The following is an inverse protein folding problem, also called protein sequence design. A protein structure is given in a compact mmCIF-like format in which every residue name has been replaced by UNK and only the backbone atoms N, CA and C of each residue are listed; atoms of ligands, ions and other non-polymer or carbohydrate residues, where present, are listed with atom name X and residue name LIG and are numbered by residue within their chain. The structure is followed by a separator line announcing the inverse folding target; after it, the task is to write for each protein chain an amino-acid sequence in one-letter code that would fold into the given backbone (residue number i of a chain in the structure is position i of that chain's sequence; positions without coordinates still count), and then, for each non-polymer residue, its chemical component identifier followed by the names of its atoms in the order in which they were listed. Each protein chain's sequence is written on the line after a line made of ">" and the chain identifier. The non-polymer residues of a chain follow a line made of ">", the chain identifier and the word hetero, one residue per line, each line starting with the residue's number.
data_IF_147888916689
#
_entry.id   IF_147888916689
#
_cell.length_a   1.000
_cell.length_b   1.000
_cell.length_c   1.000
_cell.angle_alpha   90.00
_cell.angle_beta   90.00
_cell.angle_gamma   90.00
#
_symmetry.space_group_name_H-M   'P 1'
#
loop_
_entity.id
_entity.type
_entity.pdbx_description
1 polymer ?
#
# COMPACT_ATOMS: atom_id res chain seq x y z
N UNK A 1 -0.94 2.98 -23.51
CA UNK A 1 -2.14 4.34 -22.94
C UNK A 1 -1.63 4.63 -21.74
N UNK A 2 -1.37 5.90 -21.24
CA UNK A 2 -0.42 6.33 -20.05
C UNK A 2 -1.92 6.68 -19.71
N UNK A 3 -1.45 5.96 -18.31
CA UNK A 3 -2.76 6.48 -17.21
C UNK A 3 -2.63 7.96 -15.84
N UNK A 4 -0.80 8.43 -15.90
CA UNK A 4 -0.62 9.10 -14.63
C UNK A 4 0.23 9.94 -15.56
N UNK A 5 -0.22 11.01 -15.03
CA UNK A 5 0.75 11.95 -15.29
C UNK A 5 1.14 13.13 -14.03
N UNK A 6 2.41 13.50 -14.35
CA UNK A 6 3.20 13.91 -12.74
C UNK A 6 3.54 15.24 -13.29
N UNK A 7 4.19 16.25 -12.27
CA UNK A 7 4.59 17.59 -12.43
C UNK A 7 5.56 17.76 -10.92
N UNK A 8 6.48 18.01 -11.08
CA UNK A 8 7.40 18.38 -9.86
C UNK A 8 7.24 20.04 -9.90
N UNK A 9 6.80 20.22 -8.49
CA UNK A 9 6.82 21.95 -8.07
C UNK A 9 8.22 22.11 -7.21
N UNK A 10 8.85 23.13 -7.40
CA UNK A 10 10.01 23.40 -6.50
C UNK A 10 9.96 25.18 -6.27
N UNK A 11 10.14 25.60 -4.89
CA UNK A 11 10.15 27.03 -4.62
C UNK A 11 11.30 27.37 -5.36
N UNK A 12 12.22 27.17 -4.92
CA UNK A 12 13.65 27.77 -5.28
C UNK A 12 14.80 26.17 -6.03
N UNK A 13 15.61 26.34 -7.13
CA UNK A 13 16.68 25.90 -7.58
C UNK A 13 17.60 24.99 -6.28
N UNK A 14 17.67 23.39 -6.37
CA UNK A 14 17.77 23.06 -5.47
C UNK A 14 17.06 22.32 -4.15
N UNK A 15 16.22 22.96 -3.85
CA UNK A 15 15.54 22.46 -2.68
C UNK A 15 14.78 20.94 -3.10
N UNK A 16 14.17 20.65 -2.26
CA UNK A 16 13.09 19.14 -2.12
C UNK A 16 11.79 19.72 -2.97
N UNK A 17 11.82 18.73 -3.79
CA UNK A 17 10.96 19.09 -5.15
C UNK A 17 9.32 18.36 -4.41
N UNK A 18 8.21 19.16 -4.64
CA UNK A 18 6.97 18.44 -4.40
C UNK A 18 6.98 17.76 -5.41
N UNK A 19 6.56 16.49 -5.73
CA UNK A 19 5.62 15.46 -6.78
C UNK A 19 4.38 15.84 -6.54
N UNK A 20 3.23 16.01 -7.40
CA UNK A 20 2.06 16.28 -8.00
C UNK A 20 1.97 14.61 -8.71
N UNK A 21 1.20 14.02 -8.59
CA UNK A 21 0.97 12.86 -9.55
C UNK A 21 -0.56 12.51 -9.59
N UNK A 22 -1.01 12.24 -11.08
CA UNK A 22 -2.49 12.34 -11.20
C UNK A 22 -2.05 10.79 -11.43
N UNK A 23 -3.39 9.91 -10.99
CA UNK A 23 -4.05 8.57 -11.69
C UNK A 23 -5.02 8.79 -12.52
N UNK A 24 -5.13 8.91 -13.31
CA UNK A 24 -6.61 8.41 -14.17
C UNK A 24 -7.51 6.94 -14.35
N UNK A 25 -6.78 6.14 -13.78
CA UNK A 25 -7.47 4.81 -13.75
C UNK A 25 -8.60 4.71 -12.76
N UNK A 26 -9.12 3.73 -13.21
CA UNK A 26 -10.91 4.06 -12.76
C UNK A 26 -10.66 2.54 -11.74
N UNK A 27 -10.20 2.79 -10.39
CA UNK A 27 -10.16 1.35 -9.34
C UNK A 27 -11.21 0.86 -8.54
N UNK A 28 -12.55 1.54 -8.81
CA UNK A 28 -13.48 1.17 -8.47
C UNK A 28 -13.23 1.78 -6.62
N UNK A 29 -12.33 2.38 -5.98
CA UNK A 29 -12.34 3.15 -4.52
C UNK A 29 -13.13 3.89 -4.49
N UNK A 30 -13.51 3.78 -3.19
CA UNK A 30 -14.58 4.63 -2.15
C UNK A 30 -14.15 6.07 -1.59
N UNK A 31 -14.95 6.93 -2.46
CA UNK A 31 -13.92 8.06 -1.33
C UNK A 31 -14.98 8.94 -0.18
N UNK A 32 -14.21 9.43 0.75
CA UNK A 32 -14.77 10.39 1.43
C UNK A 32 -14.47 11.52 1.82
N UNK A 33 -15.48 12.15 2.26
CA UNK A 33 -14.99 13.98 2.08
C UNK A 33 -14.36 14.32 3.84
N UNK A 34 -12.95 14.27 3.35
CA UNK A 34 -12.47 14.91 4.90
C UNK A 34 -11.94 16.82 4.63
N UNK A 35 -12.01 17.12 5.70
CA UNK A 35 -10.98 18.55 5.74
C UNK A 35 -9.76 18.19 6.67
N UNK A 36 -8.80 19.32 6.01
CA UNK A 36 -7.36 19.75 6.30
C UNK A 36 -6.92 20.90 6.30
N UNK A 37 -7.23 21.38 7.51
CA UNK A 37 -6.91 22.56 7.88
C UNK A 37 -7.82 24.08 6.94
N UNK A 38 -8.95 23.62 7.00
CA UNK A 38 -10.04 24.06 6.61
C UNK A 38 -10.88 23.68 5.21
N UNK A 39 -9.66 23.32 4.59
CA UNK A 39 -10.15 22.45 2.97
C UNK A 39 -10.52 21.46 2.52
N UNK A 40 -11.98 21.31 1.82
CA UNK A 40 -12.35 20.24 1.83
C UNK A 40 -11.31 19.12 0.61
N UNK A 41 -11.19 17.81 1.29
CA UNK A 41 -10.84 17.03 0.51
C UNK A 41 -11.26 15.78 -0.47
N UNK A 42 -11.35 15.09 -1.34
CA UNK A 42 -11.72 13.73 -1.22
C UNK A 42 -10.71 13.06 -0.86
N UNK A 43 -10.58 12.04 -0.16
CA UNK A 43 -9.61 10.84 0.12
C UNK A 43 -10.28 10.07 0.00
N UNK A 44 -9.71 8.38 -0.42
CA UNK A 44 -10.09 6.97 -0.25
C UNK A 44 -10.11 6.87 1.07
N UNK A 45 -11.31 5.79 1.10
CA UNK A 45 -11.81 5.50 2.68
C UNK A 45 -10.65 4.07 3.07
N UNK A 46 -10.33 4.39 4.13
CA UNK A 46 -9.16 2.85 4.86
C UNK A 46 -9.35 1.73 4.59
N UNK A 47 -10.69 1.28 4.04
CA UNK A 47 -10.50 -0.08 3.39
C UNK A 47 -10.31 -0.22 1.62
N UNK A 48 -10.42 0.57 0.68
CA UNK A 48 -10.01 1.42 -0.24
C UNK A 48 -8.72 1.31 -0.42
N UNK A 49 -8.18 1.88 0.55
CA UNK A 49 -6.55 2.45 0.96
C UNK A 49 -5.36 1.04 0.72
N UNK A 50 -6.26 0.14 1.63
CA UNK A 50 -5.57 -1.05 2.06
C UNK A 50 -5.85 -2.16 0.98
N UNK A 51 -6.59 -2.46 -0.03
CA UNK A 51 -7.22 -3.45 -1.35
C UNK A 51 -5.61 -2.65 -2.04
N UNK A 52 -5.90 -0.99 -2.46
CA UNK A 52 -5.16 -0.42 -3.13
C UNK A 52 -3.73 -1.02 -2.93
N UNK A 53 -3.30 -0.88 -1.93
CA UNK A 53 -1.94 -1.12 -1.17
C UNK A 53 -1.59 -2.95 -1.64
N UNK A 54 -2.39 -3.27 -1.44
CA UNK A 54 -2.25 -5.04 -1.95
C UNK A 54 -2.21 -5.10 -3.46
N UNK A 55 -3.25 -4.26 -4.09
CA UNK A 55 -2.51 -4.61 -5.65
C UNK A 55 -1.73 -3.80 -6.37
N UNK A 56 -0.93 -2.71 -5.48
CA UNK A 56 0.26 -2.14 -6.06
C UNK A 56 1.27 -3.02 -5.40
N UNK A 57 0.90 -3.82 -4.50
CA UNK A 57 2.13 -4.93 -3.96
C UNK A 57 2.46 -6.23 -4.99
N UNK A 58 0.85 -6.83 -5.35
CA UNK A 58 1.20 -7.79 -6.48
C UNK A 58 1.21 -7.35 -8.03
N UNK A 59 0.92 -5.86 -8.37
CA UNK A 59 0.79 -5.76 -9.60
C UNK A 59 2.21 -4.93 -10.03
N UNK A 60 3.21 -4.51 -9.39
CA UNK A 60 4.06 -3.98 -9.60
C UNK A 60 5.41 -4.60 -10.57
N UNK A 61 5.96 -4.53 -11.22
CA UNK A 61 7.21 -4.93 -11.51
C UNK A 61 8.08 -5.08 -10.78
N UNK A 62 8.50 -4.42 -9.95
CA UNK A 62 9.27 -4.10 -8.71
C UNK A 62 9.30 -3.98 -7.42
N UNK A 63 9.21 -4.63 -6.60
CA UNK A 63 8.84 -4.52 -5.32
C UNK A 63 9.48 -3.69 -4.88
N UNK A 64 8.18 -3.31 -3.35
CA UNK A 64 8.52 -1.53 -3.03
C UNK A 64 7.78 -1.83 -1.51
N UNK A 65 9.18 -1.72 -0.45
CA UNK A 65 9.37 -1.82 0.08
C UNK A 65 8.17 -1.25 1.89
N UNK A 66 7.63 0.09 0.76
CA UNK A 66 6.76 1.03 1.55
C UNK A 66 5.15 0.25 1.10
N UNK A 67 5.08 -0.36 0.16
CA UNK A 67 3.75 -0.72 -0.04
C UNK A 67 3.16 -2.04 1.08
N UNK A 68 4.65 -2.65 1.51
CA UNK A 68 4.63 -3.85 2.51
C UNK A 68 4.20 -3.09 3.94
N UNK A 69 4.79 -2.51 4.27
CA UNK A 69 4.79 -1.26 5.22
C UNK A 69 3.82 -0.80 5.37
N UNK A 70 2.93 -0.01 4.40
CA UNK A 70 2.02 0.57 4.88
C UNK A 70 0.71 -0.87 4.78
N UNK A 71 0.82 -1.44 4.15
CA UNK A 71 0.30 -2.36 4.12
C UNK A 71 0.39 -3.79 5.33
N UNK A 72 1.27 -3.62 6.22
CA UNK A 72 1.60 -4.33 7.72
C UNK A 72 0.84 -3.17 8.32
N UNK A 73 0.84 -2.09 8.51
CA UNK A 73 -0.02 -1.02 9.13
C UNK A 73 -1.33 -0.70 9.01
N UNK A 74 -1.85 -0.58 7.98
CA UNK A 74 -3.15 -0.86 8.02
C UNK A 74 -3.64 -2.09 8.52
N UNK A 75 -3.06 -2.91 8.14
CA UNK A 75 -3.69 -4.77 8.64
C UNK A 75 -3.93 -4.32 10.26
N UNK A 76 -2.53 -4.35 11.13
CA UNK A 76 -2.74 -3.98 12.82
C UNK A 76 -4.01 -2.66 12.60
N UNK A 77 -4.33 -1.80 11.97
CA UNK A 77 -5.10 -0.98 12.29
C UNK A 77 -6.51 -1.81 12.12
N UNK A 78 -6.73 -3.32 11.52
CA UNK A 78 -8.08 -3.90 11.41
C UNK A 78 -8.90 -3.42 10.65
N UNK A 79 -8.14 -2.60 9.19
CA UNK A 79 -9.00 -2.32 8.50
C UNK A 79 -9.82 -3.29 7.38
N UNK A 80 -10.96 -3.12 6.83
CA UNK A 80 -11.51 -4.12 6.13
C UNK A 80 -10.83 -3.53 4.82
N UNK A 81 -11.24 -5.02 3.69
CA UNK A 81 -10.24 -5.12 2.63
C UNK A 81 -11.63 -4.37 1.31
N UNK A 82 -11.44 -3.27 0.48
CA UNK A 82 -12.74 -2.94 -0.09
C UNK A 82 -12.17 -4.12 -1.45
N UNK A 83 -13.64 -4.72 -1.81
CA UNK A 83 -13.80 -5.89 -2.56
C UNK A 83 -13.95 -5.09 -3.92
N UNK A 84 -14.83 -4.16 -3.88
CA UNK A 84 -14.82 -2.97 -5.22
C UNK A 84 -13.52 -3.02 -6.23
N UNK A 85 -12.67 -2.83 -5.21
CA UNK A 85 -11.38 -2.35 -5.47
C UNK A 85 -10.68 -3.82 -6.11
N UNK A 86 -10.99 -4.46 -5.61
CA UNK A 86 -10.18 -5.85 -5.72
C UNK A 86 -10.67 -6.71 -7.11
N UNK A 87 -11.98 -6.64 -7.28
CA UNK A 87 -12.74 -6.90 -8.24
C UNK A 87 -12.12 -6.10 -9.70
N UNK A 88 -11.97 -4.88 -9.57
CA UNK A 88 -11.73 -3.76 -10.51
C UNK A 88 -10.21 -4.19 -11.17
N UNK A 89 -9.44 -5.15 -10.31
CA UNK A 89 -8.51 -5.88 -11.08
C UNK A 89 -8.81 -7.29 -11.55
N UNK A 90 -9.92 -7.89 -11.39
CA UNK A 90 -10.03 -9.14 -11.60
C UNK A 90 -9.97 -10.25 -10.96
N UNK A 91 -9.97 -9.61 -9.23
CA UNK A 91 -9.66 -10.58 -8.02
C UNK A 91 -11.14 -11.13 -8.04
N UNK A 92 -11.40 -12.72 -7.79
CA UNK A 92 -12.30 -13.05 -7.84
C UNK A 92 -12.72 -13.64 -6.29
N UNK A 93 -11.61 -13.84 -5.60
CA UNK A 93 -11.67 -14.49 -4.34
C UNK A 93 -10.59 -13.83 -3.41
N UNK A 94 -11.17 -13.34 -2.41
CA UNK A 94 -10.54 -12.96 -1.24
C UNK A 94 -9.40 -13.74 -0.90
N UNK A 95 -9.50 -14.68 0.29
CA UNK A 95 -8.92 -15.89 -0.34
C UNK A 95 -7.79 -16.14 -0.68
N UNK A 96 -8.38 -16.37 -1.65
CA UNK A 96 -7.38 -17.07 -2.84
C UNK A 96 -6.24 -15.70 -2.69
N UNK A 97 -6.50 -14.44 -3.15
CA UNK A 97 -5.74 -13.16 -3.38
C UNK A 97 -4.83 -13.08 -2.10
N UNK A 98 -5.30 -13.13 -0.68
CA UNK A 98 -4.70 -12.57 0.48
C UNK A 98 -3.31 -14.47 0.46
N UNK A 99 -3.80 -15.30 0.20
CA UNK A 99 -2.87 -16.59 0.06
C UNK A 99 -1.64 -16.39 -1.00
N UNK A 100 -2.16 -15.69 -2.25
CA UNK A 100 -1.32 -15.18 -3.40
C UNK A 100 0.00 -14.13 -2.83
N UNK A 101 -0.58 -13.01 -2.18
CA UNK A 101 -0.08 -12.10 -1.20
C UNK A 101 0.99 -12.45 -0.65
N UNK A 102 0.38 -13.46 0.26
CA UNK A 102 1.66 -14.46 1.56
C UNK A 102 2.50 -15.07 0.44
N UNK A 103 2.50 -15.59 -0.43
CA UNK A 103 3.12 -16.25 -1.13
C UNK A 103 4.42 -15.57 -2.04
N UNK A 104 3.82 -14.27 -2.29
CA UNK A 104 4.72 -12.90 -2.75
C UNK A 104 5.81 -12.92 -2.02
N UNK A 105 4.99 -12.24 -0.56
CA UNK A 105 5.89 -11.52 0.20
C UNK A 105 6.86 -12.77 0.87
N UNK A 106 7.12 -13.81 1.22
CA UNK A 106 7.70 -15.38 1.27
C UNK A 106 8.82 -15.32 0.69
N UNK A 107 8.52 -14.99 -0.89
CA UNK A 107 9.91 -14.93 -1.73
C UNK A 107 10.83 -13.34 -1.67
N UNK A 108 10.13 -12.52 -1.21
CA UNK A 108 10.81 -11.09 -0.89
C UNK A 108 12.16 -11.44 -0.19
N UNK A 109 13.26 -11.39 -0.64
CA UNK A 109 14.66 -10.98 0.02
C UNK A 109 14.53 -10.17 0.89
N UNK A 110 15.05 -10.49 2.58
CA UNK A 110 15.22 -9.71 3.03
C UNK A 110 16.27 -8.36 3.22
N UNK A 111 17.26 -8.89 2.19
CA UNK A 111 18.11 -7.29 1.78
C UNK A 111 17.40 -6.17 1.22
N UNK A 112 16.43 -5.98 0.58
CA UNK A 112 15.37 -5.75 -0.02
C UNK A 112 14.65 -4.68 0.91
N UNK A 113 14.19 -5.07 2.02
CA UNK A 113 13.02 -4.67 2.90
C UNK A 113 13.42 -3.17 3.26
N UNK A 114 14.41 -2.73 3.62
CA UNK A 114 14.59 -1.31 3.99
C UNK A 114 14.86 -0.26 2.43
N UNK A 115 14.75 -0.80 1.34
CA UNK A 115 14.90 0.02 -0.12
C UNK A 115 13.98 0.91 0.23
N UNK A 116 13.80 2.52 0.57
CA UNK A 116 13.18 3.52 0.00
C UNK A 116 12.40 3.81 1.41
N UNK A 117 12.65 3.18 2.17
CA UNK A 117 11.95 3.46 3.29
C UNK A 117 12.90 3.91 4.49
N UNK A 118 14.49 3.75 3.52
CA UNK A 118 15.61 4.23 4.86
C UNK A 118 15.53 6.11 5.77
N UNK A 119 15.10 6.71 4.82
CA UNK A 119 14.75 8.56 5.15
C UNK A 119 13.34 8.60 6.19
N UNK A 120 12.76 7.68 5.68
CA UNK A 120 11.33 8.19 6.18
C UNK A 120 10.95 7.28 7.30
N UNK A 121 11.38 6.20 8.56
CA UNK A 121 11.36 5.87 9.56
C UNK A 121 13.02 6.10 10.48
N UNK A 122 12.77 5.80 11.50
CA UNK A 122 13.57 6.40 12.68
C UNK A 122 14.13 4.69 13.08
N UNK A 123 15.74 4.62 13.82
CA UNK A 123 16.00 3.61 14.27
C UNK A 123 15.56 2.51 14.29
N UNK A 124 14.59 2.40 15.25
CA UNK A 124 13.93 1.32 16.12
C UNK A 124 12.61 0.69 14.97
N UNK A 125 12.31 1.40 13.87
CA UNK A 125 11.58 1.53 13.15
C UNK A 125 12.12 0.39 11.70
N UNK A 126 13.61 0.97 11.74
CA UNK A 126 14.14 0.06 10.53
C UNK A 126 14.66 -1.30 11.15
N UNK A 127 14.42 -1.60 12.70
CA UNK A 127 15.41 -2.69 13.28
C UNK A 127 13.78 -3.68 12.92
N UNK A 128 12.81 -3.06 13.46
CA UNK A 128 11.60 -3.70 13.41
C UNK A 128 11.02 -4.20 11.74
N UNK A 129 10.91 -3.18 10.89
CA UNK A 129 11.70 -3.78 9.29
C UNK A 129 12.64 -5.00 8.81
N UNK A 130 13.66 -4.81 9.29
CA UNK A 130 15.22 -5.91 9.18
C UNK A 130 13.73 -7.40 9.49
N UNK A 131 13.58 -7.08 11.26
CA UNK A 131 13.28 -8.40 12.25
C UNK A 131 12.17 -8.99 11.90
N UNK A 132 11.15 -8.14 11.56
CA UNK A 132 9.45 -8.64 12.34
C UNK A 132 8.94 -8.23 10.96
N UNK A 133 8.97 -7.15 9.92
CA UNK A 133 7.63 -6.64 9.16
C UNK A 133 6.95 -7.51 8.23
N UNK A 134 7.98 -8.79 7.80
CA UNK A 134 7.79 -9.69 6.66
C UNK A 134 7.00 -10.84 7.28
N UNK A 135 7.51 -11.77 8.51
CA UNK A 135 6.96 -12.67 8.95
C UNK A 135 5.61 -11.99 9.53
N UNK A 136 5.61 -10.98 10.29
CA UNK A 136 4.04 -10.24 11.15
C UNK A 136 3.29 -9.57 9.76
N UNK A 137 3.16 -9.35 8.82
CA UNK A 137 2.61 -8.75 7.34
C UNK A 137 2.06 -10.58 7.04
N UNK A 138 2.77 -11.41 6.97
CA UNK A 138 2.47 -12.62 6.71
C UNK A 138 1.44 -13.54 7.88
N UNK A 139 1.96 -13.38 8.63
CA UNK A 139 0.62 -13.59 9.81
C UNK A 139 -0.50 -13.22 10.10
N UNK A 140 -0.52 -11.64 9.77
CA UNK A 140 -1.53 -11.22 9.72
C UNK A 140 -2.87 -11.44 8.85
N UNK A 141 -2.07 -11.83 7.19
CA UNK A 141 -2.76 -12.09 6.02
C UNK A 141 -3.17 -13.71 6.19
N UNK A 142 -2.56 -14.13 6.88
CA UNK A 142 -2.95 -15.94 7.21
C UNK A 142 -4.36 -15.56 8.21
N UNK A 143 -3.96 -15.23 9.17
CA UNK A 143 -5.16 -14.61 10.17
C UNK A 143 -6.23 -14.01 9.18
N UNK A 144 -5.84 -13.20 8.25
CA UNK A 144 -7.54 -12.51 7.96
C UNK A 144 -8.33 -13.35 7.28
N UNK A 145 -7.13 -14.45 6.12
CA UNK A 145 -7.75 -15.04 4.93
C UNK A 145 -8.46 -16.52 5.48
N UNK A 146 -8.37 -16.99 7.09
CA UNK A 146 -8.78 -17.51 7.34
C UNK A 146 -9.81 -17.64 8.50
N UNK A 147 -10.47 -15.79 8.77
CA UNK A 147 -11.66 -15.66 8.81
C UNK A 147 -12.48 -15.56 7.65
N UNK A 148 -12.24 -15.97 6.59
CA UNK A 148 -13.35 -15.87 5.55
C UNK A 148 -14.07 -17.17 5.39
N UNK A 149 -15.04 -17.26 5.68
CA UNK A 149 -15.90 -18.51 5.28
C UNK A 149 -16.14 -18.73 4.02
#
# INVERSE_FOLDING_TARGET
>A
KFFTVFFSVSYEPGEHQIKVEINTRKTGARYEMKSYLGIPMLVAGKESMLAGKLVAMTRRKEFVSRDLYDTHFFLTQRWDIDMNVLTSYQVKSLKEYLEACVTLIENIPDNVLLEGLGELIDEKEKVFVKNKLKNDTIFLLKVRADIIK
#
